data_IF_275513278626
#
_entry.id   IF_275513278626
#
_cell.length_a   1.000
_cell.length_b   1.000
_cell.length_c   1.000
_cell.angle_alpha   90.00
_cell.angle_beta   90.00
_cell.angle_gamma   90.00
#
_symmetry.space_group_name_H-M   'P 1'
#
loop_
_entity.id
_entity.type
_entity.pdbx_description
1 polymer ?
#
# COMPACT_ATOMS: atom_id res chain seq x y z
N UNK A 1 -8.52 3.82 -20.34
CA UNK A 1 -7.11 3.93 -20.39
C UNK A 1 -6.37 4.46 -21.10
N UNK A 2 -6.99 4.32 -22.49
CA UNK A 2 -5.99 4.35 -23.47
C UNK A 2 -4.96 6.27 -23.65
N UNK A 3 -6.01 7.10 -23.22
CA UNK A 3 -5.37 8.59 -23.24
C UNK A 3 -4.72 8.78 -22.98
N UNK A 4 -3.90 8.24 -21.42
CA UNK A 4 -2.41 8.63 -20.47
C UNK A 4 -1.25 7.61 -20.98
N UNK A 5 -1.54 5.77 -21.67
CA UNK A 5 -0.77 5.53 -22.40
C UNK A 5 -0.02 6.23 -23.42
N UNK A 6 -0.63 7.28 -24.31
CA UNK A 6 0.83 7.87 -25.08
C UNK A 6 1.83 8.82 -24.33
N UNK A 7 1.04 9.54 -23.49
CA UNK A 7 1.97 10.33 -22.56
C UNK A 7 2.64 9.34 -21.74
N UNK A 8 2.85 8.26 -21.03
CA UNK A 8 3.95 7.27 -20.14
C UNK A 8 4.69 6.92 -21.41
N UNK A 9 4.48 6.77 -22.54
CA UNK A 9 5.31 5.86 -23.66
C UNK A 9 6.18 7.12 -24.21
N UNK A 10 5.76 8.22 -24.16
CA UNK A 10 6.89 9.29 -24.55
C UNK A 10 7.52 9.86 -23.39
N UNK A 11 7.11 9.88 -22.24
CA UNK A 11 7.64 10.08 -21.34
C UNK A 11 8.93 8.50 -20.85
N UNK A 12 8.52 7.74 -21.14
CA UNK A 12 9.68 6.62 -21.02
C UNK A 12 11.06 6.59 -22.07
N UNK A 13 10.25 7.24 -23.40
CA UNK A 13 10.83 7.31 -24.44
C UNK A 13 12.70 8.44 -24.02
N UNK A 14 11.71 9.25 -23.65
CA UNK A 14 12.60 10.60 -23.03
C UNK A 14 13.54 10.66 -22.32
N UNK A 15 12.84 9.37 -21.43
CA UNK A 15 14.17 8.88 -19.75
C UNK A 15 15.08 7.94 -20.28
N UNK A 16 14.52 6.84 -21.79
CA UNK A 16 15.33 6.23 -22.00
C UNK A 16 16.58 7.14 -22.62
N UNK A 17 16.36 7.79 -23.41
CA UNK A 17 17.30 8.24 -24.53
C UNK A 17 18.28 9.27 -23.64
N UNK A 18 17.68 10.06 -22.53
CA UNK A 18 18.85 10.85 -21.44
C UNK A 18 19.63 9.94 -20.62
N UNK A 19 18.95 8.76 -20.07
CA UNK A 19 19.48 7.79 -18.89
C UNK A 19 20.22 6.25 -19.53
N UNK A 20 19.86 5.77 -20.74
CA UNK A 20 20.89 4.70 -21.26
C UNK A 20 20.63 3.42 -20.92
N UNK A 21 20.70 2.25 -21.02
CA UNK A 21 20.64 0.90 -21.08
C UNK A 21 19.68 0.04 -19.97
N UNK A 22 18.82 0.63 -19.47
CA UNK A 22 17.59 -0.15 -18.85
C UNK A 22 15.96 0.05 -19.11
N UNK A 23 15.23 -0.76 -18.51
CA UNK A 23 13.98 -0.41 -18.97
C UNK A 23 13.57 0.07 -17.65
N UNK A 24 13.01 1.71 -18.39
CA UNK A 24 13.00 2.30 -17.11
C UNK A 24 10.97 2.18 -16.86
N UNK A 25 11.04 1.73 -15.20
CA UNK A 25 9.41 1.33 -15.28
C UNK A 25 8.86 2.83 -14.52
N UNK A 26 7.77 3.36 -15.12
CA UNK A 26 7.06 4.22 -14.55
C UNK A 26 6.11 4.44 -13.65
N UNK A 27 5.97 4.65 -12.20
CA UNK A 27 5.25 4.44 -11.57
C UNK A 27 4.30 5.29 -11.87
N UNK A 28 3.31 4.64 -12.15
CA UNK A 28 1.55 5.76 -12.31
C UNK A 28 0.51 5.87 -10.91
N UNK A 29 0.02 6.73 -11.17
CA UNK A 29 -0.98 6.95 -10.47
C UNK A 29 -2.38 5.52 -10.16
N UNK A 30 -2.29 4.91 -9.10
CA UNK A 30 -3.56 4.06 -9.09
C UNK A 30 -4.78 4.24 -9.77
N UNK A 31 -5.50 5.68 -9.97
CA UNK A 31 -6.87 6.18 -10.37
C UNK A 31 -6.79 5.03 -12.37
N UNK A 32 -5.63 5.02 -12.76
CA UNK A 32 -5.32 4.10 -14.14
C UNK A 32 -6.02 2.98 -14.03
N UNK A 33 -6.13 2.48 -12.96
CA UNK A 33 -6.40 0.86 -12.13
C UNK A 33 -7.88 0.64 -12.04
N UNK A 34 -8.48 2.03 -11.85
CA UNK A 34 -9.81 1.85 -11.34
C UNK A 34 -10.95 1.72 -12.83
N UNK A 35 -10.43 1.22 -13.81
CA UNK A 35 -11.05 1.28 -15.15
C UNK A 35 -10.72 -0.21 -15.56
N UNK A 36 -10.05 -0.68 -14.93
CA UNK A 36 -9.85 -2.66 -14.39
C UNK A 36 -11.14 -3.44 -14.06
N UNK A 37 -11.62 -3.96 -14.79
CA UNK A 37 -12.71 -4.87 -14.44
C UNK A 37 -12.83 -5.51 -13.35
N UNK A 38 -11.29 -6.20 -13.00
CA UNK A 38 -11.30 -6.95 -11.72
C UNK A 38 -11.52 -5.73 -10.32
N UNK A 39 -10.87 -4.59 -11.28
CA UNK A 39 -10.95 -3.23 -9.55
C UNK A 39 -12.43 -2.73 -9.46
N UNK A 40 -13.07 -2.50 -10.31
CA UNK A 40 -14.39 -2.16 -10.57
C UNK A 40 -15.24 -3.63 -9.51
N UNK A 41 -15.14 -4.37 -9.87
CA UNK A 41 -15.66 -5.65 -9.26
C UNK A 41 -15.59 -6.07 -8.01
N UNK A 42 -14.57 -5.41 -7.41
CA UNK A 42 -13.81 -5.75 -6.40
C UNK A 42 -14.24 -4.70 -5.85
N UNK A 43 -14.30 -3.44 -6.03
CA UNK A 43 -14.69 -2.12 -5.62
C UNK A 43 -16.10 -2.23 -5.02
N UNK A 44 -16.90 -3.05 -6.09
CA UNK A 44 -18.74 -3.09 -5.46
C UNK A 44 -18.84 -3.87 -4.79
N UNK A 45 -18.09 -4.86 -4.63
CA UNK A 45 -18.18 -5.83 -3.13
C UNK A 45 -17.50 -5.69 -1.88
N UNK A 46 -16.58 -4.49 -2.16
CA UNK A 46 -15.76 -3.81 -0.86
C UNK A 46 -16.91 -2.55 -0.21
N UNK A 47 -18.09 -2.10 -0.82
CA UNK A 47 -18.54 -1.28 -0.61
C UNK A 47 -19.24 -1.66 0.38
N UNK A 48 -20.07 -2.58 0.32
CA UNK A 48 -21.04 -3.27 1.84
C UNK A 48 -19.88 -4.11 2.57
N UNK A 49 -18.75 -4.68 1.91
CA UNK A 49 -18.23 -5.51 3.40
C UNK A 49 -17.40 -4.45 3.97
N UNK A 50 -16.71 -3.13 3.68
CA UNK A 50 -16.32 -1.99 4.20
C UNK A 50 -17.24 -1.56 5.71
N UNK A 51 -18.27 -1.64 5.43
CA UNK A 51 -19.62 -0.72 6.12
C UNK A 51 -19.24 -2.55 7.42
N UNK A 52 -19.56 -3.52 6.68
CA UNK A 52 -19.62 -4.87 7.58
C UNK A 52 -17.90 -5.20 8.64
N UNK A 53 -17.47 -4.62 7.94
CA UNK A 53 -15.93 -4.75 9.10
C UNK A 53 -16.13 -3.30 9.45
N UNK A 54 -16.64 -1.99 9.37
CA UNK A 54 -16.22 -0.83 10.33
C UNK A 54 -17.09 -1.26 11.46
N UNK A 55 -18.05 -1.94 11.36
CA UNK A 55 -19.10 -2.66 12.36
C UNK A 55 -17.98 -3.57 13.44
N UNK A 56 -17.35 -4.39 12.69
CA UNK A 56 -17.23 -5.64 13.62
C UNK A 56 -15.62 -4.84 14.17
N UNK A 57 -15.02 -4.34 13.56
CA UNK A 57 -13.60 -4.11 14.11
C UNK A 57 -13.67 -3.23 15.87
N UNK A 58 -12.80 -4.06 16.71
CA UNK A 58 -13.04 -3.29 17.83
C UNK A 58 -12.94 -2.53 18.21
N UNK A 59 -13.64 -1.01 18.65
CA UNK A 59 -12.97 0.15 19.28
C UNK A 59 -13.09 0.80 17.81
N UNK A 60 -13.88 0.70 16.75
CA UNK A 60 -14.06 1.36 15.36
C UNK A 60 -14.95 2.66 16.23
N UNK A 61 -14.73 3.79 15.28
CA UNK A 61 -15.81 4.77 16.02
C UNK A 61 -16.42 5.73 14.46
N UNK A 62 -15.54 5.03 13.22
CA UNK A 62 -15.15 5.96 11.97
C UNK A 62 -16.31 4.76 11.21
N UNK A 63 -17.73 5.84 10.81
CA UNK A 63 -18.55 4.87 9.80
C UNK A 63 -18.25 5.25 8.59
N UNK A 64 -17.57 4.78 7.28
CA UNK A 64 -17.11 5.61 5.87
C UNK A 64 -17.89 6.39 5.26
N UNK A 65 -19.13 6.41 5.36
CA UNK A 65 -20.20 6.78 4.35
C UNK A 65 -19.79 7.90 3.07
N UNK A 66 -18.75 8.94 4.01
CA UNK A 66 -18.33 9.87 2.48
C UNK A 66 -16.86 9.30 1.87
N UNK A 67 -16.47 8.46 1.93
CA UNK A 67 -15.38 7.28 1.45
C UNK A 67 -15.91 6.10 1.02
N UNK A 68 -17.03 5.62 0.64
CA UNK A 68 -17.39 4.34 -0.08
C UNK A 68 -17.27 4.73 -1.56
N UNK A 69 -17.18 6.44 -1.68
CA UNK A 69 -17.47 6.31 -3.64
C UNK A 69 -15.41 6.42 -3.40
N UNK A 70 -14.19 5.88 -2.85
CA UNK A 70 -13.08 6.06 -2.73
C UNK A 70 -12.65 4.31 -2.46
N UNK A 71 -13.05 4.07 -2.50
CA UNK A 71 -13.33 2.29 -1.96
C UNK A 71 -12.42 2.05 -3.12
N UNK A 72 -12.98 2.13 -4.67
CA UNK A 72 -12.01 1.64 -5.46
C UNK A 72 -10.26 1.80 -5.84
N UNK A 73 -9.92 3.23 -4.69
CA UNK A 73 -8.65 3.09 -4.84
C UNK A 73 -7.80 2.64 -3.92
N UNK A 74 -8.79 2.57 -2.76
CA UNK A 74 -7.77 1.29 -1.32
C UNK A 74 -7.45 0.10 -2.05
N UNK A 75 -8.39 -0.83 -3.31
CA UNK A 75 -8.50 -2.14 -3.40
C UNK A 75 -7.54 -2.19 -4.68
N UNK A 76 -7.43 -0.85 -5.58
CA UNK A 76 -6.86 -1.16 -6.80
C UNK A 76 -5.45 -1.86 -6.43
N UNK A 77 -4.34 -1.17 -5.68
CA UNK A 77 -3.46 -1.84 -5.95
C UNK A 77 -3.75 -3.43 -5.01
N UNK A 78 -3.93 -3.65 -4.52
CA UNK A 78 -4.16 -4.95 -3.57
C UNK A 78 -4.58 -5.85 -5.12
N UNK A 79 -5.54 -5.35 -6.24
CA UNK A 79 -6.09 -5.90 -7.11
C UNK A 79 -4.57 -5.97 -7.64
N UNK A 80 -3.88 -4.88 -8.45
CA UNK A 80 -2.46 -5.27 -9.20
C UNK A 80 -1.70 -6.21 -8.79
N UNK A 81 -1.24 -6.17 -7.40
CA UNK A 81 -0.44 -7.16 -6.31
C UNK A 81 -0.84 -8.29 -6.87
N UNK A 82 -2.05 -8.73 -6.99
CA UNK A 82 -2.93 -9.99 -6.62
C UNK A 82 -3.14 -10.37 -7.98
N UNK A 83 -2.23 -9.34 -9.40
CA UNK A 83 -2.49 -9.68 -11.15
C UNK A 83 -4.04 -10.01 -11.27
N UNK A 84 -4.93 -9.36 -10.92
CA UNK A 84 -6.56 -9.35 -11.09
C UNK A 84 -7.42 -10.47 -10.22
N UNK A 85 -6.46 -11.90 -9.67
CA UNK A 85 -7.43 -12.58 -8.96
C UNK A 85 -8.41 -11.65 -7.34
N UNK A 86 -9.29 -12.01 -7.89
CA UNK A 86 -10.35 -10.93 -6.93
C UNK A 86 -10.55 -12.15 -5.73
N UNK A 87 -10.41 -13.39 -5.44
CA UNK A 87 -10.07 -13.89 -4.01
C UNK A 87 -9.21 -13.71 -3.10
N UNK A 88 -7.82 -13.58 -3.54
CA UNK A 88 -6.83 -13.10 -2.96
C UNK A 88 -6.68 -11.26 -2.41
N UNK A 89 -7.28 -10.75 -3.33
CA UNK A 89 -8.01 -9.34 -3.32
C UNK A 89 -8.74 -9.13 -2.13
N UNK A 90 -9.89 -10.25 -2.01
CA UNK A 90 -10.66 -10.20 -0.92
C UNK A 90 -10.34 -10.42 0.75
N UNK A 91 -9.11 -10.82 0.39
CA UNK A 91 -8.72 -11.53 1.78
C UNK A 91 -7.60 -10.48 2.26
N UNK A 92 -6.95 -10.12 1.23
CA UNK A 92 -6.05 -8.78 1.87
C UNK A 92 -6.90 -7.73 1.96
N UNK A 93 -7.37 -7.32 0.93
CA UNK A 93 -8.37 -5.97 1.42
C UNK A 93 -9.33 -5.88 2.52
N UNK A 94 -9.54 -6.83 2.94
CA UNK A 94 -10.55 -6.88 4.13
C UNK A 94 -9.20 -6.61 5.46
N UNK A 95 -8.00 -7.36 5.26
CA UNK A 95 -7.10 -6.68 5.98
C UNK A 95 -6.55 -5.50 5.98
N UNK A 96 -6.15 -5.21 4.72
CA UNK A 96 -5.98 -3.14 4.57
C UNK A 96 -7.41 -2.41 5.20
N UNK A 97 -8.47 -2.78 4.75
CA UNK A 97 -9.60 -1.89 5.08
C UNK A 97 -10.10 -2.02 6.77
N UNK A 98 -9.70 -3.29 7.37
CA UNK A 98 -9.60 -3.58 8.69
C UNK A 98 -8.43 -2.42 10.02
N UNK A 99 -7.23 -2.10 9.41
CA UNK A 99 -6.26 -1.70 9.38
C UNK A 99 -6.59 0.01 9.45
N UNK A 100 -7.00 0.32 8.34
CA UNK A 100 -7.35 1.90 8.10
C UNK A 100 -8.37 2.21 8.82
N UNK A 101 -9.20 1.67 9.09
CA UNK A 101 -10.06 1.85 10.02
C UNK A 101 -9.93 2.28 11.43
N UNK A 102 -9.14 1.63 11.64
CA UNK A 102 -8.68 1.48 12.72
C UNK A 102 -7.41 2.61 13.32
N UNK A 103 -7.19 3.04 12.04
CA UNK A 103 -5.93 3.83 12.22
C UNK A 103 -6.92 5.50 12.23
N UNK A 104 -7.96 5.41 11.57
CA UNK A 104 -8.85 6.03 11.28
C UNK A 104 -9.51 6.57 12.22
N UNK A 105 -9.84 5.72 13.21
CA UNK A 105 -10.30 5.92 14.43
C UNK A 105 -9.29 6.73 15.28
N UNK A 106 -7.67 6.44 15.71
CA UNK A 106 -7.23 7.11 16.01
C UNK A 106 -6.93 8.41 15.90
N UNK A 107 -7.45 8.90 14.66
CA UNK A 107 -6.48 10.19 14.01
C UNK A 107 -7.77 10.88 14.24
N UNK A 108 -8.92 10.92 14.74
CA UNK A 108 -10.62 11.18 14.92
C UNK A 108 -10.41 12.71 15.67
N UNK A 109 -9.45 12.71 16.68
CA UNK A 109 -8.98 14.33 17.30
C UNK A 109 -8.38 15.34 16.52
N UNK A 110 -7.61 14.65 15.74
CA UNK A 110 -7.04 15.43 14.95
C UNK A 110 -7.81 15.46 13.51
N UNK A 111 -8.60 14.87 13.30
CA UNK A 111 -9.54 15.71 12.05
C UNK A 111 -10.61 16.48 12.49
N UNK A 112 -10.83 16.35 14.07
CA UNK A 112 -11.78 17.66 14.31
C UNK A 112 -11.41 18.75 14.92
N UNK A 113 -10.29 18.66 15.55
CA UNK A 113 -9.39 20.18 15.42
C UNK A 113 -9.33 20.67 14.10
N UNK A 114 -8.71 19.99 12.91
CA UNK A 114 -8.29 20.60 11.36
C UNK A 114 -9.92 21.05 11.46
N UNK A 115 -10.64 20.24 11.10
CA UNK A 115 -12.04 20.82 10.64
C UNK A 115 -12.95 21.74 11.74
N UNK A 116 -12.35 22.19 12.84
CA UNK A 116 -12.67 23.40 13.65
C UNK A 116 -12.04 24.44 13.42
N UNK A 117 -10.59 24.23 12.95
CA UNK A 117 -9.46 25.64 12.59
C UNK A 117 -10.22 26.02 11.13
N UNK A 118 -10.58 25.19 10.66
CA UNK A 118 -11.41 25.55 9.19
C UNK A 118 -12.51 26.09 9.17
N UNK A 119 -13.28 25.86 10.34
CA UNK A 119 -14.60 26.48 10.62
C UNK A 119 -15.50 25.71 10.19
N UNK A 120 -15.27 24.57 9.86
CA UNK A 120 -15.74 23.24 9.10
C UNK A 120 -17.00 22.49 9.94
N UNK A 121 -16.81 22.66 11.60
CA UNK A 121 -17.25 21.74 12.67
C UNK A 121 -18.29 22.46 12.92
N UNK A 122 -19.37 21.69 13.12
CA UNK A 122 -20.61 21.84 14.06
C UNK A 122 -20.38 21.89 14.92
N UNK A 123 -21.71 22.73 16.25
CA UNK A 123 -21.16 22.48 17.45
C UNK A 123 -21.38 21.49 18.09
N UNK A 124 -20.22 20.32 18.57
CA UNK A 124 -20.38 19.34 19.56
C UNK A 124 -20.19 18.44 18.24
N UNK A 125 -19.75 18.45 17.13
CA UNK A 125 -19.58 17.50 16.47
C UNK A 125 -18.20 16.72 16.48
N UNK A 126 -18.14 15.66 15.72
CA UNK A 126 -16.64 14.86 15.58
C UNK A 126 -16.79 14.74 13.70
N UNK A 127 -15.43 14.98 13.53
CA UNK A 127 -15.19 14.52 11.91
C UNK A 127 -14.04 13.46 11.99
N UNK A 128 -14.20 12.74 11.17
CA UNK A 128 -13.53 11.34 10.90
C UNK A 128 -12.98 11.52 9.31
N UNK A 129 -12.33 11.41 8.78
CA UNK A 129 -12.07 10.70 7.40
C UNK A 129 -11.13 9.29 7.12
N UNK A 130 -12.00 8.16 6.67
CA UNK A 130 -11.31 7.07 6.50
C UNK A 130 -9.84 7.16 5.57
N UNK A 131 -10.43 7.74 4.11
CA UNK A 131 -8.65 8.01 3.13
C UNK A 131 -8.31 9.07 4.27
N UNK A 132 -8.35 9.99 4.24
CA UNK A 132 -6.77 10.87 5.02
C UNK A 132 -6.74 10.34 6.47
N UNK A 133 -8.00 10.02 7.51
CA UNK A 133 -7.22 9.60 8.97
C UNK A 133 -6.69 8.23 8.89
N UNK A 134 -7.25 7.31 7.74
CA UNK A 134 -6.53 5.69 7.71
C UNK A 134 -4.74 5.77 7.28
N UNK A 135 -4.67 7.01 6.78
CA UNK A 135 -2.78 6.60 6.17
C UNK A 135 -1.97 5.90 6.82
N UNK A 136 -1.46 4.92 6.84
CA UNK A 136 -0.99 4.86 7.45
C UNK A 136 0.62 5.25 7.64
N UNK A 137 1.05 5.77 6.35
CA UNK A 137 2.34 6.75 6.71
C UNK A 137 2.07 7.98 8.02
N UNK A 138 0.66 8.68 7.39
CA UNK A 138 0.57 9.60 7.91
C UNK A 138 0.25 9.38 9.91
N UNK A 139 -0.11 8.57 9.85
CA UNK A 139 -0.28 7.79 11.17
C UNK A 139 0.97 7.80 11.44
N UNK A 140 2.30 6.70 11.32
CA UNK A 140 3.25 6.44 11.57
C UNK A 140 4.13 7.66 12.13
N UNK A 141 3.97 8.89 11.18
CA UNK A 141 4.41 10.31 11.26
C UNK A 141 4.17 11.00 12.33
N UNK A 142 2.32 10.69 12.07
CA UNK A 142 2.23 12.13 13.49
C UNK A 142 2.63 11.04 15.07
N UNK A 143 2.46 9.58 15.14
CA UNK A 143 3.18 8.86 16.37
C UNK A 143 4.71 9.07 16.47
N UNK A 144 5.11 9.47 15.57
CA UNK A 144 6.43 9.67 16.00
C UNK A 144 6.84 11.20 16.31
N UNK A 145 6.20 11.98 16.12
CA UNK A 145 6.47 13.55 16.47
C UNK A 145 5.53 13.47 18.02
N UNK A 146 4.52 12.83 18.36
CA UNK A 146 4.07 13.39 19.58
C UNK A 146 4.10 12.03 20.54
N UNK A 147 5.36 10.90 20.50
CA UNK A 147 5.39 10.19 21.06
C UNK A 147 4.90 9.42 22.23
N UNK A 148 3.42 9.23 21.59
CA UNK A 148 2.67 8.76 22.56
C UNK A 148 2.57 7.31 22.62
N UNK A 149 2.94 7.02 21.45
CA UNK A 149 2.97 5.22 21.70
C UNK A 149 4.65 4.58 21.29
N UNK A 150 4.93 4.86 21.75
CA UNK A 150 6.48 4.23 21.89
C UNK A 150 6.37 3.07 21.63
N UNK A 151 5.60 2.21 22.41
CA UNK A 151 5.43 0.28 22.09
C UNK A 151 4.96 0.22 20.89
N UNK A 152 4.23 0.80 20.34
CA UNK A 152 3.62 0.70 18.84
C UNK A 152 4.85 0.78 17.65
N UNK A 153 5.26 1.67 18.25
CA UNK A 153 6.66 1.74 17.37
C UNK A 153 7.84 0.87 17.41
N UNK A 154 8.19 0.36 18.58
CA UNK A 154 9.18 -1.02 18.60
C UNK A 154 8.32 -2.03 18.68
N UNK A 155 7.47 -2.34 18.47
CA UNK A 155 6.73 -3.44 17.66
C UNK A 155 6.76 -3.33 16.37
N UNK A 156 6.27 -2.79 15.50
CA UNK A 156 6.29 -2.04 14.43
C UNK A 156 8.08 -2.06 13.29
N UNK A 157 8.90 -1.57 14.67
CA UNK A 157 10.17 -1.57 14.46
C UNK A 157 10.70 -3.12 14.16
N UNK A 158 10.51 -3.88 15.09
CA UNK A 158 10.72 -5.42 15.79
C UNK A 158 10.57 -6.27 14.08
N UNK A 159 9.40 -5.75 13.94
CA UNK A 159 8.30 -6.87 12.94
C UNK A 159 9.31 -6.45 11.44
N UNK A 160 9.63 -5.22 11.01
CA UNK A 160 10.34 -4.71 10.03
C UNK A 160 11.50 -4.83 9.95
N UNK A 161 12.30 -5.17 10.78
CA UNK A 161 13.76 -5.96 11.30
C UNK A 161 13.92 -6.80 11.26
N UNK A 162 13.32 -7.34 11.63
CA UNK A 162 12.60 -8.92 11.52
C UNK A 162 12.37 -8.96 9.83
N UNK A 163 11.74 -8.87 9.41
CA UNK A 163 11.44 -9.13 7.74
C UNK A 163 12.56 -8.50 7.08
N UNK A 164 13.12 -7.36 7.75
CA UNK A 164 14.56 -7.15 6.94
C UNK A 164 16.04 -8.27 6.78
N UNK A 165 16.29 -8.61 8.34
CA UNK A 165 16.96 -9.74 8.51
C UNK A 165 16.58 -10.86 7.92
N UNK A 166 15.33 -11.37 7.91
CA UNK A 166 15.10 -12.46 7.21
C UNK A 166 15.22 -12.38 5.26
N UNK A 167 14.97 -11.87 5.17
CA UNK A 167 14.98 -11.34 3.60
C UNK A 167 16.55 -11.54 3.55
N UNK A 168 17.19 -10.55 4.57
CA UNK A 168 18.50 -10.51 4.28
C UNK A 168 19.65 -11.70 4.32
N UNK A 169 18.94 -12.43 5.43
CA UNK A 169 19.74 -14.24 5.43
C UNK A 169 19.32 -15.15 4.51
N UNK A 170 18.16 -14.69 3.39
CA UNK A 170 17.72 -15.23 2.65
C UNK A 170 18.58 -15.02 1.62
N UNK A 171 18.52 -13.74 1.01
CA UNK A 171 19.79 -13.42 0.21
C UNK A 171 20.92 -13.60 0.18
N UNK A 172 21.87 -13.56 1.40
CA UNK A 172 22.80 -14.23 1.26
C UNK A 172 22.96 -15.38 1.10
N UNK A 173 21.87 -16.60 1.69
CA UNK A 173 21.52 -17.82 0.90
C UNK A 173 21.93 -18.39 0.09
N UNK A 174 20.76 -17.34 -0.85
CA UNK A 174 20.74 -17.94 -2.75
C UNK A 174 22.48 -17.28 -3.12
N UNK A 175 22.81 -16.48 -2.48
CA UNK A 175 24.57 -15.58 -3.12
C UNK A 175 25.53 -17.05 -2.33
N UNK A 176 25.25 -17.64 -1.40
CA UNK A 176 26.26 -18.82 -0.99
C UNK A 176 25.80 -19.95 -2.15
N UNK A 177 24.49 -19.90 -2.16
CA UNK A 177 24.04 -21.42 -3.04
C UNK A 177 24.46 -21.41 -4.83
N UNK A 178 24.39 -20.17 -5.11
CA UNK A 178 24.77 -19.87 -6.71
C UNK A 178 26.59 -19.22 -6.51
N UNK A 179 27.39 -19.33 -5.81
CA UNK A 179 28.64 -19.13 -5.51
C UNK A 179 28.95 -20.65 -5.50
N UNK A 180 28.21 -21.90 -4.71
CA UNK A 180 28.50 -22.76 -4.62
C UNK A 180 28.22 -23.69 -5.82
N UNK A 181 26.98 -23.37 -6.77
CA UNK A 181 26.85 -23.97 -8.06
C UNK A 181 27.44 -23.57 -8.75
N UNK A 182 28.53 -22.46 -8.78
CA UNK A 182 29.67 -21.96 -9.88
C UNK A 182 30.88 -22.67 -9.55
N UNK A 183 31.15 -23.03 -8.15
CA UNK A 183 32.06 -23.54 -7.92
C UNK A 183 32.28 -25.09 -7.64
N UNK A 184 30.91 -25.70 -8.22
CA UNK A 184 30.68 -27.10 -8.42
C UNK A 184 31.71 -27.68 -10.05
N UNK A 185 30.89 -26.39 -10.85
CA UNK A 185 30.90 -26.78 -12.20
C UNK A 185 32.49 -27.18 -12.65
N UNK A 186 32.62 -27.82 -13.00
CA UNK A 186 34.40 -28.12 -13.71
C UNK A 186 34.39 -27.65 -14.88
N UNK A 187 35.43 -26.48 -14.98
CA UNK A 187 36.20 -25.95 -15.95
C UNK A 187 36.19 -27.28 -17.36
N UNK A 188 35.10 -27.56 -18.30
CA UNK A 188 35.52 -28.37 -19.52
C UNK A 188 35.73 -27.00 -20.26
N UNK A 189 37.08 -27.32 -20.84
CA UNK A 189 37.64 -27.13 -22.36
C UNK A 189 37.73 -25.79 -22.39
N UNK A 190 38.85 -25.24 -21.99
CA UNK A 190 39.63 -24.12 -22.94
C UNK A 190 40.81 -25.30 -23.03
N UNK A 191 40.83 -25.57 -24.52
CA UNK A 191 41.86 -26.76 -25.05
C UNK A 191 41.83 -26.52 -26.29
N UNK A 192 42.97 -24.93 -27.03
CA UNK A 192 43.38 -24.99 -28.43
C UNK A 192 43.76 -26.54 -28.75
N UNK A 193 43.06 -26.49 -29.97
CA UNK A 193 43.98 -26.93 -31.17
C UNK A 193 42.91 -26.69 -32.29
#
# INVERSE_FOLDING_TARGET
>A
MDGLTPIAKQARKRLQAKFGGQEFLIGLDPALLLGHTSVVSASLIFIPLTILIAVVVPGNQVLPFGDLATIGFFVAMAVAVHQGNLFRTLISGVIIMGITLWIATQTIGLHTQLAANAGALKAGGMVASMDQGGSPITWLLIQLFTWQNVVGFAVIGIIYLTGVLLTWRRARRFIAVEKAEKSAAPQQSTGMS
#
